data_IF_324880890484
#
_entry.id   IF_324880890484
#
_cell.length_a   1.000
_cell.length_b   1.000
_cell.length_c   1.000
_cell.angle_alpha   90.00
_cell.angle_beta   90.00
_cell.angle_gamma   90.00
#
_symmetry.space_group_name_H-M   'P 1'
#
loop_
_entity.id
_entity.type
_entity.pdbx_description
1 polymer ?
#
# COMPACT_ATOMS: atom_id res chain seq x y z
N UNK A 1 28.10 67.31 38.18
CA UNK A 1 28.27 65.67 38.24
C UNK A 1 27.87 64.90 36.70
N UNK A 2 28.57 64.74 35.99
CA UNK A 2 27.99 64.19 34.48
C UNK A 2 28.11 62.99 34.87
N UNK A 3 27.13 62.02 34.61
CA UNK A 3 26.95 60.42 34.44
C UNK A 3 27.38 59.96 32.99
N UNK A 4 28.19 59.45 32.66
CA UNK A 4 28.40 58.92 31.58
C UNK A 4 27.30 57.62 31.37
N UNK A 5 26.70 57.52 30.37
CA UNK A 5 26.15 56.31 29.86
C UNK A 5 26.56 55.28 29.22
N UNK A 6 26.67 54.15 29.51
CA UNK A 6 26.82 52.70 29.22
C UNK A 6 27.54 52.77 27.44
N UNK A 7 27.90 52.56 26.88
CA UNK A 7 28.02 52.35 25.68
C UNK A 7 27.72 50.84 25.16
N UNK A 8 26.39 50.75 24.31
CA UNK A 8 25.79 49.70 24.01
C UNK A 8 27.10 48.99 22.95
N UNK A 9 27.89 47.97 23.22
CA UNK A 9 28.29 47.51 22.06
C UNK A 9 27.51 46.04 21.38
N UNK A 10 27.35 46.78 20.02
CA UNK A 10 26.64 45.40 19.40
C UNK A 10 27.61 44.51 19.01
N UNK A 11 27.37 43.66 19.34
CA UNK A 11 28.07 42.20 19.21
C UNK A 11 27.55 41.84 17.76
N UNK A 12 28.23 42.38 16.48
CA UNK A 12 27.60 41.90 15.32
C UNK A 12 27.87 40.17 15.44
N UNK A 13 26.53 39.22 15.60
CA UNK A 13 26.51 37.87 15.35
C UNK A 13 26.91 37.42 13.75
N UNK A 14 28.15 36.73 13.74
CA UNK A 14 28.75 36.32 11.99
C UNK A 14 27.08 35.45 11.47
N UNK A 15 26.74 36.63 10.29
CA UNK A 15 25.96 35.67 9.58
C UNK A 15 26.50 34.59 8.70
N UNK A 16 26.60 33.52 9.44
CA UNK A 16 26.89 32.31 8.68
C UNK A 16 26.39 32.36 6.99
N UNK A 17 27.28 32.45 6.81
CA UNK A 17 26.82 32.35 4.50
C UNK A 17 26.82 30.80 4.30
N UNK A 18 26.31 29.60 5.06
CA UNK A 18 26.42 28.46 5.29
C UNK A 18 24.59 28.05 4.69
N UNK A 19 23.53 28.62 4.70
CA UNK A 19 22.26 28.19 4.87
C UNK A 19 22.09 27.10 3.63
N UNK A 20 23.20 27.52 1.94
CA UNK A 20 23.06 26.40 1.23
C UNK A 20 23.53 25.20 1.48
N UNK A 21 24.45 25.39 2.31
CA UNK A 21 25.19 23.75 2.86
C UNK A 21 23.97 22.87 3.84
N UNK A 22 23.75 23.76 4.42
CA UNK A 22 22.59 23.17 5.35
C UNK A 22 21.38 22.58 4.83
N UNK A 23 20.75 23.26 4.07
CA UNK A 23 19.73 23.26 3.19
C UNK A 23 20.07 21.78 2.36
N UNK A 24 21.08 21.50 1.64
CA UNK A 24 21.52 20.47 0.19
C UNK A 24 22.06 19.39 1.50
N UNK A 25 22.37 19.62 2.41
CA UNK A 25 22.95 18.71 3.64
C UNK A 25 21.54 17.85 4.23
N UNK A 26 20.54 18.65 4.55
CA UNK A 26 19.34 18.18 4.98
C UNK A 26 18.07 17.89 3.93
N UNK A 27 18.63 18.11 2.66
CA UNK A 27 17.69 17.18 1.31
C UNK A 27 18.47 15.91 1.33
N UNK A 28 20.32 16.14 0.92
CA UNK A 28 21.16 14.95 1.01
C UNK A 28 20.27 13.83 2.44
N UNK A 29 20.15 14.77 3.50
CA UNK A 29 19.92 13.53 4.47
C UNK A 29 18.11 12.54 3.77
N UNK A 30 18.11 13.80 3.64
CA UNK A 30 16.27 13.01 3.31
C UNK A 30 16.40 12.41 1.63
N UNK A 31 16.86 11.99 0.89
CA UNK A 31 17.61 11.31 -0.07
C UNK A 31 18.08 10.32 0.32
N UNK A 32 18.25 10.15 1.42
CA UNK A 32 19.32 8.82 2.29
C UNK A 32 18.34 8.20 2.97
N UNK A 33 17.03 8.85 3.28
CA UNK A 33 16.29 7.83 4.01
C UNK A 33 15.49 6.58 3.38
N UNK A 34 16.19 5.38 3.68
CA UNK A 34 15.50 4.40 2.82
C UNK A 34 13.88 4.86 3.30
N UNK A 35 13.26 4.56 1.64
CA UNK A 35 11.47 4.85 1.36
C UNK A 35 11.33 3.68 2.00
N UNK A 36 9.80 3.67 2.57
CA UNK A 36 9.17 2.46 3.40
C UNK A 36 8.51 1.35 2.02
N UNK A 37 8.86 0.16 1.90
CA UNK A 37 8.23 -0.95 1.03
C UNK A 37 6.83 -0.78 1.50
N UNK A 38 6.40 -0.19 0.93
CA UNK A 38 4.82 -0.86 0.76
C UNK A 38 3.94 -1.93 0.16
N UNK A 39 4.01 -3.05 0.38
CA UNK A 39 3.73 -4.29 -0.73
C UNK A 39 1.87 -4.17 -0.40
N UNK A 40 1.36 -3.76 -1.76
CA UNK A 40 -0.02 -4.02 -2.02
C UNK A 40 -0.78 -5.07 -2.45
N UNK A 41 -1.83 -5.74 -1.73
CA UNK A 41 -2.18 -7.02 -2.30
C UNK A 41 -3.15 -6.88 -2.22
N UNK A 42 -4.63 -7.47 -4.06
CA UNK A 42 -5.89 -7.69 -3.22
C UNK A 42 -6.86 -8.83 -3.68
N UNK A 43 -8.12 -9.11 -3.38
CA UNK A 43 -8.71 -9.92 -3.08
C UNK A 43 -9.81 -10.26 -2.42
N UNK A 44 -10.85 -10.63 -3.08
CA UNK A 44 -12.25 -11.16 -2.49
C UNK A 44 -12.14 -11.53 -0.82
N UNK A 45 -11.76 -12.52 -0.64
CA UNK A 45 -11.20 -13.02 0.85
C UNK A 45 -12.81 -13.87 0.93
N UNK A 46 -13.34 -13.97 -0.16
CA UNK A 46 -14.69 -14.63 0.34
C UNK A 46 -15.36 -15.94 0.11
N UNK A 47 -15.05 -17.37 1.26
CA UNK A 47 -14.54 -16.64 2.28
C UNK A 47 -13.13 -16.81 2.75
N UNK A 48 -12.73 -16.22 3.39
CA UNK A 48 -10.94 -16.40 3.56
C UNK A 48 -10.42 -18.04 4.35
N UNK A 49 -9.45 -18.46 3.43
CA UNK A 49 -8.87 -20.09 3.48
C UNK A 49 -6.95 -19.94 3.72
N UNK A 50 -6.53 -21.24 3.83
CA UNK A 50 -5.51 -21.04 4.11
C UNK A 50 -4.32 -20.61 2.70
N UNK A 51 -4.92 -21.14 2.03
CA UNK A 51 -4.25 -20.74 0.38
C UNK A 51 -4.01 -18.42 0.14
N UNK A 52 -5.08 -18.10 0.92
CA UNK A 52 -5.22 -16.79 1.56
C UNK A 52 -3.72 -16.45 2.19
N UNK A 53 -3.82 -17.22 3.29
CA UNK A 53 -2.57 -17.06 4.72
C UNK A 53 -1.64 -17.54 3.80
N UNK A 54 -1.40 -17.71 3.40
CA UNK A 54 -0.13 -18.52 2.89
C UNK A 54 0.20 -17.41 1.63
N UNK A 55 -0.55 -16.50 0.98
CA UNK A 55 0.05 -15.91 -0.03
C UNK A 55 -0.37 -14.14 0.53
N UNK A 56 -0.78 -14.04 1.45
CA UNK A 56 -0.52 -12.95 2.73
C UNK A 56 0.62 -12.82 3.34
N UNK A 57 1.02 -13.98 4.12
CA UNK A 57 2.64 -14.00 4.43
C UNK A 57 3.70 -14.16 3.48
N UNK A 58 3.37 -14.75 2.46
CA UNK A 58 4.70 -14.28 1.56
C UNK A 58 4.59 -13.35 0.78
N UNK A 59 3.18 -12.26 0.39
CA UNK A 59 3.62 -10.95 0.67
C UNK A 59 3.99 -9.56 1.75
N UNK A 60 3.58 -10.19 2.78
CA UNK A 60 4.41 -9.35 3.89
C UNK A 60 6.18 -9.37 3.84
N UNK A 61 6.90 -10.39 3.61
CA UNK A 61 8.12 -10.13 3.70
C UNK A 61 8.62 -9.93 2.51
N UNK A 62 7.81 -8.95 1.34
CA UNK A 62 8.22 -8.32 0.21
C UNK A 62 8.53 -6.98 0.98
N UNK A 63 8.60 -6.22 1.60
CA UNK A 63 8.23 -5.23 1.76
C UNK A 63 8.09 -4.89 3.53
N UNK A 64 8.06 -3.52 4.11
CA UNK A 64 7.82 -3.24 5.18
C UNK A 64 6.40 -2.90 5.83
N UNK A 65 5.58 -2.69 5.33
CA UNK A 65 3.89 -2.53 5.88
C UNK A 65 3.40 -3.26 4.69
N UNK A 66 2.44 -4.29 5.31
CA UNK A 66 1.48 -4.95 4.32
C UNK A 66 0.12 -4.18 3.93
N UNK A 67 -0.33 -3.66 2.97
CA UNK A 67 -1.63 -3.35 2.69
C UNK A 67 -2.56 -4.01 1.92
N UNK A 68 -3.44 -4.76 2.07
CA UNK A 68 -5.08 -5.81 1.84
C UNK A 68 -5.54 -4.83 1.25
N UNK A 69 -6.06 -4.87 0.26
CA UNK A 69 -7.51 -4.06 -0.50
C UNK A 69 -8.50 -5.56 -1.16
N UNK A 70 -9.18 -4.89 -0.08
CA UNK A 70 -10.50 -6.49 0.10
C UNK A 70 -11.32 -5.79 -1.37
N UNK A 71 -12.00 -6.87 -1.81
CA UNK A 71 -12.92 -5.73 -2.95
C UNK A 71 -14.21 -6.15 -2.84
N UNK A 72 -14.71 -5.08 -2.89
CA UNK A 72 -16.59 -4.37 -2.36
C UNK A 72 -17.26 -5.62 -2.64
N UNK A 73 -18.51 -5.66 -2.42
CA UNK A 73 -19.95 -6.34 -2.08
C UNK A 73 -20.18 -6.83 -3.58
N UNK A 74 -20.00 -5.14 -4.10
CA UNK A 74 -20.58 -4.66 -5.87
C UNK A 74 -20.14 -5.77 -6.33
N UNK A 75 -18.18 -5.83 -6.38
CA UNK A 75 -17.42 -6.16 -7.33
C UNK A 75 -17.53 -7.93 -7.05
N UNK A 76 -17.88 -8.59 -5.49
CA UNK A 76 -18.26 -10.10 -5.18
C UNK A 76 -19.54 -10.45 -5.86
N UNK A 77 -20.21 -9.71 -6.70
CA UNK A 77 -22.07 -9.98 -6.87
C UNK A 77 -20.97 -9.94 -8.46
N UNK A 78 -20.62 -9.37 -9.05
CA UNK A 78 -20.31 -9.02 -10.27
C UNK A 78 -19.39 -10.45 -11.02
N UNK A 79 -18.91 -11.31 -9.65
CA UNK A 79 -17.64 -11.95 -9.88
C UNK A 79 -18.30 -13.24 -9.85
N UNK A 80 -19.46 -13.66 -8.75
CA UNK A 80 -19.82 -14.53 -8.36
C UNK A 80 -21.54 -14.92 -8.26
N UNK A 81 -21.87 -13.81 -8.30
CA UNK A 81 -23.73 -13.47 -8.29
C UNK A 81 -24.06 -12.85 -7.00
N UNK A 82 -23.28 -13.28 -5.74
CA UNK A 82 -23.74 -12.90 -4.46
C UNK A 82 -22.23 -12.87 -3.80
N UNK A 83 -22.23 -11.90 -3.16
CA UNK A 83 -20.76 -12.10 -1.55
C UNK A 83 -21.29 -12.89 -0.43
N UNK A 84 -20.59 -14.24 0.09
CA UNK A 84 -21.21 -15.17 0.94
C UNK A 84 -20.56 -14.41 2.50
N UNK A 85 -19.88 -13.64 2.34
CA UNK A 85 -19.93 -12.60 3.45
C UNK A 85 -19.69 -10.83 3.40
N UNK A 86 -19.70 -9.95 4.07
CA UNK A 86 -20.08 -8.41 4.14
C UNK A 86 -18.63 -8.46 3.99
N UNK A 87 -18.91 -7.26 3.07
CA UNK A 87 -16.67 -6.68 2.70
C UNK A 87 -16.47 -6.54 4.26
N UNK A 88 -17.36 -6.05 5.22
CA UNK A 88 -17.18 -5.06 6.38
C UNK A 88 -16.57 -6.99 7.11
N UNK A 89 -17.15 -7.61 7.11
CA UNK A 89 -16.58 -8.48 7.45
C UNK A 89 -15.41 -9.07 7.32
N UNK A 90 -15.19 -9.24 6.27
CA UNK A 90 -14.07 -9.75 5.43
C UNK A 90 -12.72 -8.72 5.66
N UNK A 91 -13.33 -7.88 6.12
CA UNK A 91 -12.55 -6.54 6.20
C UNK A 91 -11.40 -6.81 7.55
N UNK A 92 -12.73 -6.67 8.91
CA UNK A 92 -12.36 -6.87 10.15
C UNK A 92 -11.31 -8.68 10.25
N UNK A 93 -11.47 -9.53 9.33
CA UNK A 93 -10.97 -10.62 9.71
C UNK A 93 -9.65 -10.50 8.73
N UNK A 94 -9.55 -10.21 7.59
CA UNK A 94 -8.28 -9.56 7.56
C UNK A 94 -7.30 -8.84 7.81
N UNK A 95 -7.73 -7.86 8.93
CA UNK A 95 -7.31 -7.33 9.59
C UNK A 95 -6.65 -7.59 11.10
N UNK A 96 -7.37 -8.48 11.55
CA UNK A 96 -6.86 -9.35 12.68
C UNK A 96 -5.49 -10.18 12.20
N UNK A 97 -5.21 -10.12 11.29
CA UNK A 97 -3.97 -11.04 10.94
C UNK A 97 -3.01 -10.62 11.18
N UNK A 98 -2.17 -11.24 12.45
CA UNK A 98 -1.02 -10.51 12.47
C UNK A 98 0.18 -10.12 11.33
N UNK A 99 0.56 -11.09 9.88
CA UNK A 99 0.80 -10.00 8.85
C UNK A 99 0.48 -9.06 8.10
N UNK A 100 -0.42 -8.48 8.17
CA UNK A 100 -1.57 -7.52 7.63
C UNK A 100 -1.16 -6.52 8.82
N UNK A 101 -0.73 -5.19 7.94
CA UNK A 101 -0.76 -3.99 8.60
C UNK A 101 -1.71 -2.82 8.25
N UNK A 102 -2.29 -3.03 7.37
CA UNK A 102 -3.07 -1.72 6.47
C UNK A 102 -4.33 -2.65 5.78
N UNK A 103 -5.61 -2.40 6.06
CA UNK A 103 -6.80 -2.93 4.80
C UNK A 103 -7.18 -1.35 4.94
N UNK A 104 -7.78 -1.27 3.26
CA UNK A 104 -8.58 -1.01 2.81
C UNK A 104 -9.85 -1.72 1.96
N UNK A 105 -11.26 -1.31 2.07
CA UNK A 105 -12.06 -1.64 0.83
C UNK A 105 -12.23 -0.99 -0.27
N UNK A 106 -12.18 -1.64 -1.58
CA UNK A 106 -11.97 -1.54 -2.81
C UNK A 106 -13.39 -0.18 -3.02
N UNK A 107 -12.67 0.56 -3.49
CA UNK A 107 -13.26 2.10 -4.17
C UNK A 107 -13.98 1.83 -5.65
N UNK A 108 -13.41 0.39 -6.26
CA UNK A 108 -13.28 0.11 -8.17
C UNK A 108 -15.31 -0.07 -7.86
N UNK A 109 -15.78 0.06 -9.42
CA UNK A 109 -16.98 -0.55 -9.37
C UNK A 109 -17.11 -1.60 -10.00
N UNK A 110 -15.81 -1.63 -11.01
CA UNK A 110 -15.78 -2.97 -12.07
C UNK A 110 -14.70 -4.07 -11.28
N UNK A 111 -14.41 -5.53 -11.83
CA UNK A 111 -13.64 -6.11 -11.03
C UNK A 111 -11.98 -6.19 -11.07
N UNK A 112 -11.70 -4.52 -11.22
CA UNK A 112 -10.18 -4.06 -11.49
C UNK A 112 -10.41 -3.74 -9.67
N UNK A 113 -8.63 -3.56 -9.38
CA UNK A 113 -8.56 -2.17 -8.16
C UNK A 113 -7.58 -1.03 -8.47
N UNK A 114 -7.86 -0.50 -9.81
CA UNK A 114 -7.40 0.41 -10.49
C UNK A 114 -7.45 1.50 -9.50
N UNK A 115 -8.52 2.25 -9.45
CA UNK A 115 -8.75 3.43 -8.14
C UNK A 115 -8.28 3.47 -6.84
N UNK A 116 -8.32 2.39 -6.31
CA UNK A 116 -7.87 1.67 -5.06
C UNK A 116 -6.65 1.69 -5.16
N UNK A 117 -5.37 1.09 -6.10
CA UNK A 117 -4.41 1.60 -6.01
C UNK A 117 -3.65 2.81 -6.49
N UNK A 118 -4.37 3.92 -7.22
CA UNK A 118 -4.47 5.59 -7.25
C UNK A 118 -4.77 5.94 -6.25
N UNK A 119 -5.74 5.44 -5.15
CA UNK A 119 -5.88 6.13 -3.67
C UNK A 119 -4.82 5.54 -2.85
N UNK A 120 -4.46 4.26 -2.60
CA UNK A 120 -3.19 3.78 -2.27
C UNK A 120 -1.97 4.63 -1.99
N UNK A 121 -1.57 5.18 -3.49
CA UNK A 121 -0.73 5.85 -4.15
C UNK A 121 -0.57 7.35 -3.59
N UNK A 122 -1.71 8.08 -3.53
CA UNK A 122 -1.90 9.40 -3.00
C UNK A 122 -1.56 8.75 -1.40
N UNK A 123 -2.36 7.99 -0.38
CA UNK A 123 -1.66 8.02 0.58
C UNK A 123 -0.55 7.50 1.17
N UNK A 124 -0.07 6.94 0.23
CA UNK A 124 2.03 6.71 0.92
C UNK A 124 2.39 7.20 -0.39
N UNK A 125 2.55 8.72 -0.88
CA UNK A 125 3.18 9.45 -1.72
C UNK A 125 4.89 9.18 -1.79
N UNK A 126 5.41 8.63 -0.47
CA UNK A 126 6.87 8.94 -0.37
C UNK A 126 6.93 7.10 -0.41
N UNK A 127 5.79 6.25 -0.27
CA UNK A 127 6.72 4.88 -0.26
C UNK A 127 7.22 4.01 -1.52
N UNK A 128 7.62 3.35 -1.63
CA UNK A 128 7.86 2.48 -2.91
C UNK A 128 7.37 1.24 -2.84
N UNK A 129 5.94 1.88 -4.13
CA UNK A 129 5.06 0.69 -3.71
C UNK A 129 4.97 -0.56 -4.66
N UNK A 130 4.69 -1.70 -4.23
CA UNK A 130 4.45 -3.08 -4.87
C UNK A 130 3.41 -3.46 -5.11
N UNK A 131 2.57 -3.84 -5.89
CA UNK A 131 1.62 -4.79 -5.97
C UNK A 131 1.81 -6.04 -6.57
N UNK A 132 1.42 -6.96 -5.15
CA UNK A 132 1.91 -8.07 -5.42
C UNK A 132 0.24 -8.85 -5.59
N UNK A 133 0.98 -9.70 -7.16
CA UNK A 133 -0.47 -10.99 -7.20
C UNK A 133 -0.01 -12.79 -6.47
N UNK A 134 -0.73 -13.61 -6.15
CA UNK A 134 -0.85 -14.42 -6.12
C UNK A 134 -1.31 -15.10 -7.33
N UNK A 135 -0.74 -16.65 -7.44
CA UNK A 135 -1.47 -17.27 -8.35
C UNK A 135 -0.87 -17.23 -9.64
N UNK A 136 -1.08 -18.18 -10.67
CA UNK A 136 -0.50 -18.24 -12.47
C UNK A 136 -0.94 -17.74 -12.87
N UNK A 137 -1.68 -16.08 -12.63
CA UNK A 137 -1.79 -15.61 -13.95
C UNK A 137 -0.97 -14.58 -14.36
N UNK A 138 -1.09 -14.65 -15.49
CA UNK A 138 0.32 -13.67 -16.31
C UNK A 138 0.04 -12.26 -16.34
N UNK A 139 0.39 -11.35 -16.12
CA UNK A 139 0.51 -10.18 -16.28
C UNK A 139 -0.44 -9.23 -17.13
N UNK A 140 0.23 -9.85 -18.51
CA UNK A 140 -0.75 -9.70 -19.82
C UNK A 140 -2.17 -9.34 -20.09
N UNK A 141 -2.84 -10.15 -19.09
CA UNK A 141 -3.95 -10.02 -19.21
C UNK A 141 -4.88 -9.46 -17.50
N UNK A 142 -3.97 -8.70 -16.85
CA UNK A 142 -4.67 -7.98 -15.66
C UNK A 142 -4.81 -6.43 -16.10
N UNK A 143 -6.48 -5.73 -15.60
CA UNK A 143 -6.35 -4.51 -16.02
C UNK A 143 -5.19 -3.43 -14.74
N UNK A 144 -4.64 -4.12 -13.92
CA UNK A 144 -3.81 -3.04 -13.23
C UNK A 144 -2.95 -2.54 -13.62
N UNK A 145 -2.25 -3.40 -14.83
CA UNK A 145 -0.79 -3.33 -15.27
C UNK A 145 -0.37 -1.91 -16.06
N UNK A 146 -1.41 -0.87 -16.40
CA UNK A 146 -1.41 -0.01 -16.73
C UNK A 146 -1.49 0.97 -15.50
N UNK A 147 -2.07 0.98 -14.98
CA UNK A 147 -2.35 1.99 -13.45
C UNK A 147 -0.76 1.58 -12.65
N UNK A 148 -0.59 0.42 -12.42
CA UNK A 148 0.78 0.22 -11.96
C UNK A 148 2.25 0.94 -12.61
N UNK A 149 2.36 1.00 -14.15
CA UNK A 149 3.05 1.54 -15.27
C UNK A 149 3.01 3.29 -14.46
N UNK A 150 1.96 3.76 -14.85
CA UNK A 150 1.19 5.11 -14.54
C UNK A 150 1.97 5.86 -13.61
N UNK A 151 1.47 5.14 -12.20
CA UNK A 151 1.83 5.25 -10.90
C UNK A 151 3.60 5.06 -10.18
N UNK A 152 4.29 3.85 -11.33
CA UNK A 152 5.42 3.86 -10.76
C UNK A 152 5.49 2.43 -9.58
N UNK A 153 4.31 1.81 -9.76
CA UNK A 153 4.06 0.74 -8.76
C UNK A 153 5.06 -0.37 -9.26
N UNK A 154 5.87 -0.87 -8.55
CA UNK A 154 6.31 -2.43 -9.05
C UNK A 154 5.70 -3.83 -9.15
N UNK A 155 5.32 -4.04 -10.00
CA UNK A 155 4.38 -5.32 -9.94
C UNK A 155 5.66 -6.92 -9.52
N UNK A 156 4.94 -7.54 -8.73
CA UNK A 156 5.44 -8.88 -8.65
C UNK A 156 4.16 -9.92 -8.36
N UNK A 157 4.73 -10.73 -9.37
CA UNK A 157 3.72 -11.85 -9.46
C UNK A 157 4.18 -13.36 -9.06
N UNK A 158 3.33 -14.66 -9.51
CA UNK A 158 3.37 -15.88 -8.67
C UNK A 158 3.57 -16.20 -7.26
N UNK A 159 3.09 -15.13 -6.17
CA UNK A 159 3.19 -15.12 -4.85
C UNK A 159 2.42 -16.55 -5.11
N UNK A 160 3.17 -17.57 -4.23
CA UNK A 160 1.98 -18.78 -4.03
C UNK A 160 1.58 -19.42 -5.19
N UNK A 161 1.84 -20.88 -4.70
CA UNK A 161 0.71 -22.21 -5.59
C UNK A 161 -0.55 -21.84 -5.10
N UNK A 162 -1.76 -22.45 -6.04
CA UNK A 162 -2.96 -21.64 -6.03
C UNK A 162 -3.58 -23.42 -5.21
N UNK A 163 -3.37 -23.31 -4.33
CA UNK A 163 -3.72 -24.67 -3.11
C UNK A 163 -5.08 -24.82 -3.23
N UNK A 164 -5.87 -23.73 -3.13
CA UNK A 164 -7.68 -23.86 -2.70
C UNK A 164 -8.05 -22.74 -3.57
N UNK A 165 -9.58 -22.59 -3.62
CA UNK A 165 -10.37 -21.89 -4.03
C UNK A 165 -11.47 -21.57 -3.19
N UNK A 166 -12.02 -20.25 -2.78
CA UNK A 166 -13.25 -19.75 -2.04
C UNK A 166 -14.31 -20.69 -2.67
N UNK A 167 -14.62 -21.10 -3.84
CA UNK A 167 -15.82 -22.03 -4.26
C UNK A 167 -15.66 -23.19 -3.89
N UNK A 168 -14.37 -23.82 -3.60
CA UNK A 168 -14.99 -25.28 -2.59
C UNK A 168 -15.62 -25.01 -1.47
N UNK A 169 -15.83 -24.32 -0.46
CA UNK A 169 -16.35 -23.79 0.59
C UNK A 169 -18.05 -23.56 0.17
N UNK A 170 -17.90 -22.69 -0.88
CA UNK A 170 -19.31 -21.76 -1.05
C UNK A 170 -19.79 -22.34 -1.72
N UNK A 171 -19.97 -23.23 -2.81
CA UNK A 171 -20.42 -23.90 -3.82
C UNK A 171 -20.64 -22.52 -4.99
N UNK A 172 -20.96 -21.58 -5.09
CA UNK A 172 -20.68 -20.37 -5.81
C UNK A 172 -19.75 -20.54 -7.19
N UNK A 173 -20.04 -20.23 -8.18
CA UNK A 173 -19.09 -21.06 -9.54
C UNK A 173 -18.83 -18.83 -9.87
N UNK A 174 -17.66 -18.94 -10.37
CA UNK A 174 -17.62 -17.93 -11.28
C UNK A 174 -18.72 -17.30 -12.59
N UNK A 175 -19.32 -16.50 -12.39
CA UNK A 175 -20.42 -15.89 -13.71
C UNK A 175 -19.65 -15.66 -14.61
#
# INVERSE_FOLDING_TARGET
MIQAQPKVVRQELPIEKNTKTTMTRYLEKRTKMKKEKVVIVSGYFDPLHVGHLEYLRMASQLGDTLLVIVNNDEQAKLKKGESFMSEKDRMEIIYALECVDEVLISCDEDASVCKSLELAAQFKPMAHLIFAKGGDRHFGEVPEVDTCKKLGIEMIGNLGEKIRSSSEYTGLKQI
#
